data_IF_638539032361
#
_entry.id   IF_638539032361
#
_cell.length_a   1.000
_cell.length_b   1.000
_cell.length_c   1.000
_cell.angle_alpha   90.00
_cell.angle_beta   90.00
_cell.angle_gamma   90.00
#
_symmetry.space_group_name_H-M   'P 1'
#
loop_
_entity.id
_entity.type
_entity.pdbx_description
1 polymer ?
#
# COMPACT_ATOMS: atom_id res chain seq x y z
N UNK A 1 6.44 -7.34 -11.17
CA UNK A 1 5.05 -7.46 -10.43
C UNK A 1 4.18 -8.02 -10.71
N UNK A 2 3.71 -7.51 -11.69
CA UNK A 2 2.52 -8.08 -12.49
C UNK A 2 3.07 -9.29 -13.61
N UNK A 3 4.22 -9.02 -13.71
CA UNK A 3 4.86 -10.69 -14.27
C UNK A 3 5.05 -11.88 -13.85
N UNK A 4 5.15 -11.72 -12.25
CA UNK A 4 5.06 -12.97 -11.24
C UNK A 4 3.90 -13.36 -11.53
N UNK A 5 2.67 -12.77 -11.40
CA UNK A 5 1.00 -13.81 -11.56
C UNK A 5 1.24 -14.17 -13.35
N UNK A 6 1.56 -13.71 -14.17
CA UNK A 6 1.49 -13.94 -15.06
C UNK A 6 2.36 -14.90 -15.72
N UNK A 7 3.82 -15.00 -15.27
CA UNK A 7 4.57 -16.10 -14.80
C UNK A 7 3.82 -17.50 -14.68
N UNK A 8 3.14 -17.25 -12.91
CA UNK A 8 2.76 -18.44 -12.86
C UNK A 8 1.58 -18.71 -13.91
N UNK A 9 0.83 -18.49 -14.41
CA UNK A 9 -0.25 -18.54 -15.32
C UNK A 9 0.41 -18.87 -16.73
N UNK A 10 1.26 -19.08 -16.80
CA UNK A 10 2.20 -19.29 -18.19
C UNK A 10 3.00 -20.92 -18.16
N UNK A 11 3.45 -21.04 -16.07
CA UNK A 11 3.77 -22.35 -15.70
C UNK A 11 2.61 -23.47 -15.73
N UNK A 12 1.32 -22.69 -15.30
CA UNK A 12 0.11 -23.90 -14.98
C UNK A 12 -0.97 -24.36 -16.51
N UNK A 13 0.02 -23.99 -17.73
CA UNK A 13 -0.63 -24.57 -18.86
C UNK A 13 -1.84 -23.13 -19.33
N UNK A 14 -2.23 -22.28 -19.18
CA UNK A 14 -2.91 -21.28 -20.49
C UNK A 14 -2.94 -20.68 -21.29
N UNK A 15 -3.46 -21.69 -22.47
CA UNK A 15 -2.72 -21.94 -23.87
C UNK A 15 -2.89 -20.13 -24.24
N UNK A 16 -1.70 -19.79 -24.54
CA UNK A 16 -1.17 -18.74 -25.36
C UNK A 16 -1.35 -18.93 -26.90
N UNK A 17 -2.52 -18.61 -27.15
CA UNK A 17 -2.66 -18.36 -28.39
C UNK A 17 -3.43 -16.87 -28.98
N UNK A 18 -2.12 -16.62 -28.70
CA UNK A 18 -2.73 -14.85 -29.55
C UNK A 18 -1.18 -14.61 -30.87
N UNK A 19 -1.98 -14.70 -32.00
CA UNK A 19 -1.43 -14.24 -33.06
C UNK A 19 -0.99 -13.00 -33.03
N UNK A 20 0.34 -12.64 -33.43
CA UNK A 20 0.80 -10.99 -33.42
C UNK A 20 0.08 -10.42 -33.99
N UNK A 21 -0.47 -9.42 -33.99
CA UNK A 21 -0.87 -8.39 -34.71
C UNK A 21 -0.44 -8.05 -35.84
N UNK A 22 -1.30 -8.24 -37.14
CA UNK A 22 -0.43 -7.40 -38.16
C UNK A 22 0.47 -6.09 -38.00
N UNK A 23 1.10 -5.67 -39.24
CA UNK A 23 2.26 -4.49 -38.63
C UNK A 23 1.03 -3.30 -39.50
N UNK A 24 -0.16 -3.63 -39.87
CA UNK A 24 -0.50 -2.43 -40.52
C UNK A 24 -1.43 -1.54 -40.24
N UNK A 25 -1.91 -1.64 -39.19
CA UNK A 25 -2.86 -0.83 -38.12
C UNK A 25 -2.33 -0.09 -37.05
N UNK A 26 -1.16 1.07 -37.26
CA UNK A 26 -0.79 1.85 -36.58
C UNK A 26 -2.07 2.95 -36.54
N UNK A 27 -3.18 2.75 -35.65
CA UNK A 27 -4.18 3.38 -35.18
C UNK A 27 -3.86 4.18 -34.29
N UNK A 28 -4.47 6.26 -34.60
CA UNK A 28 -3.31 7.01 -34.06
C UNK A 28 -3.59 7.03 -32.59
N UNK A 29 -2.34 7.03 -31.91
CA UNK A 29 -2.58 6.62 -30.79
C UNK A 29 -3.26 7.42 -29.99
N UNK A 30 -4.65 7.79 -29.20
CA UNK A 30 -5.42 8.63 -28.47
C UNK A 30 -4.10 9.30 -28.23
N UNK A 31 -5.02 11.22 -28.09
CA UNK A 31 -4.35 11.64 -26.97
C UNK A 31 -4.22 11.53 -25.45
N UNK A 32 -3.20 11.71 -25.13
CA UNK A 32 -2.70 10.92 -23.39
C UNK A 32 -3.15 12.30 -23.03
N UNK A 33 -4.27 11.34 -22.15
CA UNK A 33 -5.59 12.09 -21.01
C UNK A 33 -4.39 13.34 -20.20
N UNK A 34 -4.95 14.68 -20.48
CA UNK A 34 -4.53 15.85 -19.70
C UNK A 34 -4.53 15.07 -18.01
N UNK A 35 -3.51 15.66 -17.62
CA UNK A 35 -3.22 14.89 -16.02
C UNK A 35 -3.96 16.00 -15.51
N UNK A 36 -4.62 16.02 -14.47
CA UNK A 36 -5.41 16.73 -13.67
C UNK A 36 -5.87 16.08 -12.69
N UNK A 37 -5.54 16.74 -11.35
CA UNK A 37 -6.54 16.14 -10.29
C UNK A 37 -8.01 16.44 -10.65
N UNK A 38 -8.87 15.25 -9.80
CA UNK A 38 -10.38 14.87 -9.93
C UNK A 38 -10.13 16.06 -8.64
N UNK A 39 -11.66 17.43 -9.44
CA UNK A 39 -12.20 17.59 -8.81
C UNK A 39 -13.45 17.54 -7.67
N UNK A 40 -13.67 18.08 -6.83
CA UNK A 40 -15.09 17.57 -6.01
C UNK A 40 -16.03 17.53 -6.25
N UNK A 41 -16.62 18.41 -7.61
CA UNK A 41 -17.62 18.54 -7.93
C UNK A 41 -17.53 17.45 -8.94
N UNK A 42 -16.50 16.47 -9.76
CA UNK A 42 -16.35 15.52 -10.42
C UNK A 42 -17.13 14.08 -10.00
N UNK A 43 -18.15 14.29 -8.95
CA UNK A 43 -18.61 12.92 -8.33
C UNK A 43 -19.60 12.27 -9.72
N UNK A 44 -19.07 11.36 -10.13
CA UNK A 44 -19.61 10.20 -10.88
C UNK A 44 -21.43 10.29 -10.61
N UNK A 45 -22.16 10.06 -11.29
CA UNK A 45 -24.18 9.32 -10.60
C UNK A 45 -23.70 7.36 -10.05
N UNK A 46 -22.71 7.41 -10.01
CA UNK A 46 -22.41 6.25 -8.98
C UNK A 46 -22.63 6.21 -7.40
N UNK A 47 -23.61 4.80 -6.80
CA UNK A 47 -23.39 5.03 -5.07
C UNK A 47 -22.21 4.58 -5.14
N UNK A 48 -21.44 5.37 -4.15
CA UNK A 48 -20.75 4.79 -2.59
C UNK A 48 -20.62 3.32 -2.15
N UNK A 49 -21.45 3.23 -1.90
CA UNK A 49 -21.96 1.63 -1.65
C UNK A 49 -21.40 0.32 -2.39
N UNK A 50 -22.16 0.80 -3.87
CA UNK A 50 -22.10 -0.23 -4.74
C UNK A 50 -20.39 0.22 -5.29
N UNK A 51 -19.94 1.24 -5.26
CA UNK A 51 -18.43 0.93 -5.66
C UNK A 51 -17.62 0.25 -4.62
N UNK A 52 -18.17 0.62 -3.43
CA UNK A 52 -17.25 -0.02 -2.28
C UNK A 52 -17.74 -1.85 -2.46
N UNK A 53 -18.48 -2.23 -2.36
CA UNK A 53 -19.12 -3.70 -2.49
C UNK A 53 -18.21 -4.03 -3.72
N UNK A 54 -18.81 -3.27 -4.96
CA UNK A 54 -17.65 -4.28 -6.21
C UNK A 54 -15.91 -4.61 -5.81
N UNK A 55 -15.86 -3.12 -5.45
CA UNK A 55 -14.09 -3.14 -5.19
C UNK A 55 -13.67 -3.81 -3.80
N UNK A 56 -14.44 -4.27 -3.18
CA UNK A 56 -14.67 -5.41 -1.70
C UNK A 56 -14.56 -6.52 -2.80
N UNK A 57 -14.80 -7.04 -3.81
CA UNK A 57 -14.29 -8.64 -4.79
C UNK A 57 -13.10 -8.65 -4.51
N UNK A 58 -11.70 -7.63 -4.94
CA UNK A 58 -10.30 -7.52 -5.13
C UNK A 58 -9.82 -7.87 -3.98
N UNK A 59 -9.25 -9.37 -3.02
CA UNK A 59 -8.34 -9.19 -1.93
C UNK A 59 -7.36 -8.72 -2.38
N UNK A 60 -6.82 -7.84 -0.92
CA UNK A 60 -5.28 -7.73 -1.00
C UNK A 60 -5.34 -8.09 0.43
N UNK A 61 -3.45 -7.98 0.72
CA UNK A 61 -2.94 -7.96 1.54
C UNK A 61 -3.45 -6.53 2.67
N UNK A 62 -2.59 -6.63 3.79
CA UNK A 62 -2.79 -5.16 4.95
C UNK A 62 -1.29 -4.78 5.19
N UNK A 63 -1.33 -3.71 5.20
CA UNK A 63 0.11 -3.29 5.58
C UNK A 63 -0.09 -2.26 6.92
N UNK A 64 0.60 -1.69 7.79
CA UNK A 64 0.22 -0.32 8.25
C UNK A 64 1.89 0.22 8.09
N UNK A 65 1.02 1.35 7.61
CA UNK A 65 2.71 2.58 7.12
C UNK A 65 2.46 3.39 8.05
N UNK A 66 4.25 3.17 8.71
CA UNK A 66 4.68 4.18 9.39
C UNK A 66 5.65 5.20 8.78
N UNK A 67 5.98 6.01 10.37
CA UNK A 67 7.29 7.10 10.14
C UNK A 67 7.52 7.60 11.42
N UNK A 68 8.81 7.90 11.49
CA UNK A 68 9.60 8.58 12.83
C UNK A 68 8.72 9.49 13.53
N UNK A 69 8.36 9.87 14.73
CA UNK A 69 8.80 10.64 15.45
C UNK A 69 9.24 11.82 14.83
N UNK A 70 9.09 13.74 14.87
CA UNK A 70 9.62 14.38 14.42
C UNK A 70 11.22 14.47 16.14
N UNK A 71 11.93 14.71 15.04
CA UNK A 71 13.30 15.13 16.17
C UNK A 71 13.07 16.45 17.13
N UNK A 72 12.20 17.28 16.27
CA UNK A 72 12.19 18.29 17.59
C UNK A 72 10.49 18.55 18.12
N UNK A 73 10.23 17.75 17.99
CA UNK A 73 8.71 16.78 19.25
C UNK A 73 9.16 16.51 20.67
N UNK A 74 8.75 17.02 21.64
CA UNK A 74 8.54 16.62 23.06
C UNK A 74 7.45 15.48 22.85
N UNK A 75 6.42 15.71 23.24
CA UNK A 75 4.95 15.02 23.68
C UNK A 75 5.05 13.71 22.47
N UNK A 76 5.20 14.08 21.55
CA UNK A 76 4.34 13.28 19.77
C UNK A 76 5.18 12.44 19.30
N UNK A 77 4.85 11.24 19.67
CA UNK A 77 5.60 9.95 19.26
C UNK A 77 4.99 9.59 17.79
N UNK A 78 5.96 8.32 17.33
CA UNK A 78 5.38 8.43 16.04
C UNK A 78 4.36 8.70 15.39
N UNK A 79 4.30 7.94 13.81
CA UNK A 79 3.01 8.00 12.96
C UNK A 79 2.80 6.71 12.51
N UNK A 80 1.39 6.34 12.65
CA UNK A 80 1.17 5.17 11.28
C UNK A 80 -0.54 4.90 11.29
N UNK A 81 -0.57 4.43 10.38
CA UNK A 81 -1.63 4.01 9.83
C UNK A 81 -2.11 3.10 9.01
N UNK A 82 -3.33 1.79 9.05
CA UNK A 82 -4.01 0.77 8.30
C UNK A 82 -3.87 1.19 6.81
N UNK A 83 -3.38 0.39 5.89
CA UNK A 83 -3.36 0.72 4.67
C UNK A 83 -4.09 -0.53 3.76
N UNK A 84 -4.52 -0.82 2.96
CA UNK A 84 -5.09 -2.09 1.93
C UNK A 84 -4.41 -1.43 0.55
N UNK A 85 -3.86 0.17 -0.02
CA UNK A 85 -4.24 0.34 -1.08
C UNK A 85 -2.65 0.08 -1.26
N UNK A 86 -1.81 -1.01 -1.00
CA UNK A 86 -0.79 -0.65 -1.27
C UNK A 86 -0.37 -1.55 -2.75
N UNK A 87 0.92 -1.27 -3.00
CA UNK A 87 1.31 -2.10 -4.65
C UNK A 87 2.61 -1.93 -4.84
N UNK A 88 3.66 -2.99 -5.54
CA UNK A 88 4.71 -2.83 -5.94
C UNK A 88 4.36 -2.11 -7.18
N UNK A 89 5.43 -0.76 -7.47
CA UNK A 89 5.27 0.33 -8.78
C UNK A 89 6.11 -0.61 -9.19
N UNK A 90 7.63 -0.66 -9.36
CA UNK A 90 8.99 -0.81 -10.65
C UNK A 90 9.80 -0.95 -9.47
N UNK A 91 10.37 -2.19 -10.30
CA UNK A 91 12.05 -2.51 -10.13
C UNK A 91 13.29 -1.96 -10.48
N UNK A 92 13.27 -0.95 -11.73
CA UNK A 92 14.37 -0.14 -11.51
C UNK A 92 13.89 1.24 -11.91
N UNK A 93 13.93 2.42 -10.96
CA UNK A 93 13.92 2.14 -9.92
C UNK A 93 13.29 1.53 -8.77
N UNK A 94 13.62 1.06 -7.81
CA UNK A 94 12.82 0.11 -6.94
C UNK A 94 11.75 0.79 -6.26
N UNK A 95 10.61 0.40 -6.72
CA UNK A 95 9.45 1.96 -6.23
C UNK A 95 8.48 1.48 -6.02
N UNK A 96 7.79 1.34 -4.62
CA UNK A 96 6.31 0.89 -4.03
C UNK A 96 5.33 2.36 -4.07
N UNK A 97 4.03 2.25 -4.05
CA UNK A 97 3.14 3.11 -4.02
C UNK A 97 1.87 2.63 -2.96
N UNK A 98 1.33 3.55 -2.11
CA UNK A 98 0.14 3.52 -1.59
C UNK A 98 -0.50 4.96 -1.63
N UNK A 99 -1.88 4.65 -1.32
CA UNK A 99 -2.81 6.14 -1.45
C UNK A 99 -3.42 5.99 -0.31
N UNK A 100 -3.55 7.56 0.38
CA UNK A 100 -3.95 8.08 1.82
C UNK A 100 -4.71 9.20 1.19
N UNK A 101 -6.07 9.03 2.01
CA UNK A 101 -6.70 10.37 2.18
C UNK A 101 -6.68 11.67 2.34
N UNK A 102 -7.18 12.39 1.54
CA UNK A 102 -6.79 13.43 1.49
C UNK A 102 -6.93 14.29 3.23
N UNK A 103 -7.75 13.54 4.12
CA UNK A 103 -8.07 13.84 5.02
C UNK A 103 -8.01 13.27 6.22
N UNK A 104 -6.72 12.52 5.83
CA UNK A 104 -6.36 11.77 6.81
C UNK A 104 -5.09 12.68 8.02
N UNK A 105 -5.26 12.89 9.21
CA UNK A 105 -5.11 13.31 10.22
C UNK A 105 -3.50 12.51 10.53
N UNK A 106 -2.65 11.62 9.95
CA UNK A 106 -1.28 10.98 9.88
C UNK A 106 -0.93 11.02 8.85
N UNK A 107 -0.74 11.78 7.88
CA UNK A 107 -0.66 12.22 6.70
C UNK A 107 0.60 13.19 6.48
N UNK A 108 -0.17 13.89 7.00
CA UNK A 108 0.82 15.32 7.55
C UNK A 108 1.90 14.83 8.26
N UNK A 109 2.06 14.19 9.35
CA UNK A 109 3.08 13.95 10.13
C UNK A 109 4.30 12.85 9.10
N UNK A 110 4.06 11.71 8.67
CA UNK A 110 4.21 11.17 7.22
C UNK A 110 5.13 12.18 6.69
N UNK A 111 4.32 13.18 5.73
CA UNK A 111 4.82 13.57 4.79
C UNK A 111 5.95 14.61 5.27
N UNK A 112 6.19 15.30 6.49
CA UNK A 112 7.19 16.26 6.93
C UNK A 112 8.02 15.43 7.14
N UNK A 113 7.83 14.18 7.61
CA UNK A 113 9.18 12.88 7.75
C UNK A 113 10.23 12.86 6.51
N UNK A 114 9.58 12.90 5.63
CA UNK A 114 9.58 13.05 4.07
C UNK A 114 10.18 11.10 3.84
N UNK A 115 9.56 10.00 5.28
CA UNK A 115 10.21 8.29 4.99
C UNK A 115 9.34 8.29 6.00
N UNK A 116 8.90 6.66 5.06
CA UNK A 116 7.88 5.73 6.03
C UNK A 116 8.53 4.48 5.62
N UNK A 117 8.31 3.45 6.67
CA UNK A 117 8.41 2.00 6.47
C UNK A 117 6.45 1.60 6.34
N UNK A 118 6.85 0.35 5.47
CA UNK A 118 5.81 -0.38 4.96
C UNK A 118 5.85 -1.96 6.16
N UNK A 119 4.56 -1.97 6.98
CA UNK A 119 4.95 -3.24 7.69
C UNK A 119 3.82 -4.01 7.37
N UNK A 120 4.26 -5.37 6.19
CA UNK A 120 3.10 -5.94 5.90
C UNK A 120 2.89 -7.07 6.93
N UNK A 121 1.52 -7.02 6.98
CA UNK A 121 0.78 -7.95 8.04
C UNK A 121 0.71 -9.59 7.85
N UNK A 122 0.90 -10.40 9.02
CA UNK A 122 0.63 -11.22 9.01
C UNK A 122 -0.92 -11.64 9.43
N UNK A 123 -1.31 -13.17 9.19
CA UNK A 123 -2.84 -13.50 9.57
C UNK A 123 -3.28 -13.40 10.92
N UNK A 124 -2.36 -13.22 12.24
CA UNK A 124 -2.77 -13.54 13.54
C UNK A 124 -2.91 -11.87 13.76
N UNK A 125 -2.21 -10.71 12.86
CA UNK A 125 -2.25 -9.36 13.31
C UNK A 125 -3.46 -8.42 12.91
N UNK A 126 -4.62 -9.06 12.89
CA UNK A 126 -6.18 -7.97 12.86
C UNK A 126 -6.45 -7.14 14.31
N UNK A 127 -6.51 -7.58 14.93
CA UNK A 127 -6.17 -6.41 16.27
C UNK A 127 -5.02 -5.37 15.90
N UNK A 128 -3.81 -6.12 15.39
CA UNK A 128 -2.65 -4.43 15.24
C UNK A 128 -3.31 -3.87 14.45
N UNK A 129 -4.00 -4.39 13.07
CA UNK A 129 -4.86 -3.58 11.65
C UNK A 129 -5.32 -2.77 12.44
N UNK A 130 -6.49 -3.27 12.99
CA UNK A 130 -7.71 -2.42 13.99
C UNK A 130 -7.12 -1.35 15.26
N UNK A 131 -5.98 -1.17 15.63
CA UNK A 131 -5.60 -0.42 16.37
C UNK A 131 -5.09 0.54 15.54
N UNK A 132 -4.40 0.51 14.46
CA UNK A 132 -4.06 1.21 13.69
C UNK A 132 -5.09 2.13 12.68
N UNK A 133 -6.20 1.30 12.78
CA UNK A 133 -7.33 1.94 12.02
C UNK A 133 -8.59 2.85 12.00
N UNK A 134 -8.55 3.40 13.68
CA UNK A 134 -8.99 4.07 13.93
C UNK A 134 -8.50 5.68 14.46
N UNK A 135 -8.88 6.53 14.47
CA UNK A 135 -8.64 8.00 14.65
C UNK A 135 -8.33 8.64 15.90
N UNK A 136 -6.87 9.42 16.54
CA UNK A 136 -7.62 9.73 17.88
C UNK A 136 -6.99 9.31 18.90
N UNK A 137 -6.42 7.77 19.03
CA UNK A 137 -5.59 7.17 19.85
C UNK A 137 -3.91 7.05 19.75
N UNK A 138 -3.03 6.89 20.74
CA UNK A 138 -1.77 6.41 20.58
C UNK A 138 -2.20 5.19 20.33
N UNK A 139 -1.61 5.38 19.10
CA UNK A 139 -2.23 3.88 18.10
C UNK A 139 -0.36 3.29 18.62
N UNK A 140 0.72 3.14 19.20
CA UNK A 140 1.91 2.71 19.27
C UNK A 140 1.99 2.32 20.82
N UNK A 141 0.69 2.81 21.67
CA UNK A 141 0.91 2.25 23.21
C UNK A 141 0.87 0.64 23.14
N UNK A 142 1.83 -0.05 23.72
CA UNK A 142 1.68 -1.54 23.67
C UNK A 142 2.24 -1.91 22.43
N UNK A 143 2.63 -1.65 21.48
CA UNK A 143 3.03 -1.57 20.38
C UNK A 143 4.56 -1.71 20.40
N UNK A 144 5.03 -3.12 20.30
CA UNK A 144 6.69 -3.03 20.28
C UNK A 144 7.08 -3.07 18.76
N UNK A 145 8.34 -2.09 18.43
CA UNK A 145 8.60 -1.94 17.18
C UNK A 145 9.97 -1.41 17.07
N UNK A 146 10.78 -1.50 16.25
CA UNK A 146 12.61 -1.01 16.41
C UNK A 146 12.81 -0.07 14.98
N UNK A 147 13.75 0.32 15.12
CA UNK A 147 13.79 1.86 13.79
C UNK A 147 14.29 0.83 12.71
N UNK A 148 13.17 1.15 11.38
CA UNK A 148 13.92 0.61 10.18
C UNK A 148 15.52 1.74 10.23
N UNK A 149 15.78 0.79 9.24
CA UNK A 149 17.91 0.72 9.58
C UNK A 149 18.13 2.01 8.35
N UNK A 150 17.49 2.60 7.52
CA UNK A 150 17.85 3.55 6.98
C UNK A 150 16.86 5.24 7.02
N UNK A 151 15.78 5.02 7.69
CA UNK A 151 14.84 6.28 7.84
C UNK A 151 14.44 6.25 9.50
N UNK A 152 14.78 5.00 10.03
CA UNK A 152 14.22 5.24 11.69
C UNK A 152 13.16 4.73 11.72
N UNK A 153 12.09 4.91 10.55
CA UNK A 153 11.32 4.17 10.36
C UNK A 153 9.82 3.59 11.75
N UNK A 154 9.17 3.03 12.04
CA UNK A 154 8.77 1.91 13.10
C UNK A 154 9.04 0.95 12.09
N UNK A 155 9.32 -0.34 12.47
CA UNK A 155 9.77 -1.33 12.07
C UNK A 155 8.35 -2.44 13.25
N UNK A 156 7.27 -3.03 12.84
CA UNK A 156 6.53 -2.95 14.02
C UNK A 156 7.35 -4.71 13.91
N UNK A 157 6.84 -5.35 15.30
CA UNK A 157 7.26 -6.78 15.55
C UNK A 157 6.37 -7.55 15.05
N UNK A 158 7.26 -8.98 15.06
CA UNK A 158 6.51 -9.85 14.31
C UNK A 158 5.46 -9.29 13.01
N UNK A 159 6.19 -8.46 11.98
CA UNK A 159 5.20 -8.74 10.69
C UNK A 159 6.35 -9.51 10.05
N UNK A 160 5.35 -10.32 8.84
CA UNK A 160 5.94 -11.00 7.64
C UNK A 160 7.14 -10.25 7.09
N UNK A 161 7.01 -9.09 6.73
CA UNK A 161 7.56 -8.36 5.85
C UNK A 161 7.35 -7.19 6.15
N UNK A 162 8.82 -6.15 5.58
CA UNK A 162 9.12 -5.19 5.45
C UNK A 162 9.73 -3.54 4.81
N UNK A 163 9.45 -2.90 4.34
CA UNK A 163 9.91 -2.19 3.26
C UNK A 163 10.14 -0.40 3.64
N UNK A 164 11.37 0.10 4.03
CA UNK A 164 11.97 1.25 4.56
C UNK A 164 12.35 2.13 3.30
N UNK A 165 11.57 2.90 3.16
CA UNK A 165 10.91 4.02 2.51
C UNK A 165 11.66 5.87 2.23
N UNK A 166 12.05 6.06 1.30
CA UNK A 166 11.89 7.99 1.43
C UNK A 166 10.83 8.02 0.00
N UNK A 167 9.82 9.35 0.63
CA UNK A 167 9.31 10.18 -0.29
C UNK A 167 9.39 10.49 -1.83
N UNK A 168 9.04 9.55 -2.90
CA UNK A 168 9.58 10.10 -4.38
C UNK A 168 8.91 11.07 -5.21
N UNK A 169 7.54 10.96 -4.96
CA UNK A 169 6.61 11.85 -5.49
C UNK A 169 5.75 11.48 -4.42
N UNK A 170 4.29 12.62 -4.62
CA UNK A 170 3.18 12.34 -4.35
C UNK A 170 2.18 12.85 -5.56
N UNK A 171 1.13 12.28 -6.23
CA UNK A 171 0.17 13.00 -7.11
C UNK A 171 -1.20 13.24 -6.24
N UNK A 172 -2.13 13.81 -7.01
CA UNK A 172 -3.51 13.52 -6.60
C UNK A 172 -4.35 12.37 -7.31
N UNK A 173 -5.28 11.79 -6.71
CA UNK A 173 -6.16 10.74 -6.88
C UNK A 173 -7.44 10.78 -6.44
N UNK A 174 -7.73 12.20 -6.98
CA UNK A 174 -9.34 12.85 -6.37
C UNK A 174 -9.20 12.90 -4.85
N UNK A 175 -10.03 12.11 -3.98
CA UNK A 175 -10.08 12.15 -2.61
C UNK A 175 -9.42 11.73 -2.03
N UNK A 176 -7.93 10.46 -2.89
CA UNK A 176 -6.88 10.22 -1.65
C UNK A 176 -5.70 10.65 -2.63
N UNK A 177 -4.22 10.78 -2.06
CA UNK A 177 -2.98 11.34 -2.48
C UNK A 177 -2.49 9.61 -2.86
N UNK A 178 -1.90 9.53 -4.07
CA UNK A 178 -0.72 8.62 -4.39
C UNK A 178 0.05 8.87 -4.27
N UNK A 179 1.01 7.89 -3.49
CA UNK A 179 2.50 8.13 -2.36
C UNK A 179 3.13 7.27 -3.15
N UNK A 180 4.24 7.53 -4.00
CA UNK A 180 5.36 6.78 -4.37
C UNK A 180 6.72 6.75 -3.44
N UNK A 181 6.90 5.84 -3.25
CA UNK A 181 8.27 5.51 -2.34
C UNK A 181 9.19 4.90 -2.51
N UNK A 182 10.49 5.76 -2.91
CA UNK A 182 11.80 4.87 -3.37
C UNK A 182 12.13 4.30 -2.35
N UNK A 183 12.72 2.87 -2.77
CA UNK A 183 12.70 1.67 -1.36
C UNK A 183 14.50 1.93 -1.35
N UNK A 184 14.44 2.21 0.39
CA UNK A 184 15.78 1.78 -0.16
C UNK A 184 16.57 0.80 1.31
N UNK A 185 15.82 0.40 1.86
CA UNK A 185 15.56 -1.29 2.36
C UNK A 185 14.60 -2.36 2.37
N UNK A 186 14.99 -3.40 2.64
CA UNK A 186 13.19 -4.15 2.72
C UNK A 186 14.03 -5.40 3.68
N UNK A 187 13.20 -6.37 4.45
CA UNK A 187 13.57 -7.54 5.05
C UNK A 187 12.36 -8.31 5.17
N UNK A 188 12.19 -9.56 5.65
CA UNK A 188 11.64 -10.82 5.65
C UNK A 188 11.92 -11.10 7.37
N UNK A 189 10.53 -11.89 7.76
CA UNK A 189 11.13 -12.73 9.02
C UNK A 189 10.03 -14.06 8.65
N UNK A 190 11.29 -14.85 8.68
CA UNK A 190 10.47 -16.55 7.88
C UNK A 190 9.34 -16.98 8.72
N UNK A 191 9.83 -16.69 10.18
CA UNK A 191 9.07 -17.72 11.59
C UNK A 191 7.85 -16.83 11.44
N UNK A 192 7.65 -15.29 11.39
CA UNK A 192 6.30 -14.50 11.22
C UNK A 192 5.38 -15.10 9.94
N UNK A 193 6.35 -14.99 9.01
CA UNK A 193 5.82 -15.41 7.50
C UNK A 193 4.73 -16.77 7.60
N UNK A 194 5.00 -17.61 8.62
CA UNK A 194 4.83 -19.25 8.87
C UNK A 194 2.96 -18.81 8.42
N UNK A 195 2.38 -18.16 9.58
CA UNK A 195 1.16 -18.09 9.79
C UNK A 195 0.35 -17.29 8.56
N UNK A 196 0.89 -17.04 7.09
CA UNK A 196 0.42 -16.61 5.94
C UNK A 196 0.24 -14.63 5.88
N UNK A 197 -0.31 -14.55 5.53
CA UNK A 197 -0.42 -13.14 5.60
C UNK A 197 -2.26 -12.51 6.11
N UNK A 198 -2.30 -11.21 6.45
CA UNK A 198 -3.33 -10.87 6.68
C UNK A 198 -4.53 -10.33 5.60
N UNK A 199 -5.04 -10.94 5.40
CA UNK A 199 -6.19 -10.47 3.84
C UNK A 199 -6.78 -10.17 3.88
N UNK A 200 -7.88 -9.13 3.50
CA UNK A 200 -9.36 -8.26 3.46
C UNK A 200 -9.77 -8.06 2.16
N UNK A 201 -11.41 -9.20 2.23
CA UNK A 201 -11.95 -9.15 1.14
C UNK A 201 -12.98 -8.94 1.68
N UNK A 202 -14.29 -8.07 1.13
CA UNK A 202 -15.65 -7.33 0.94
C UNK A 202 -15.62 -7.31 2.76
N UNK A 203 -14.86 -6.99 2.98
CA UNK A 203 -14.83 -6.05 4.05
C UNK A 203 -14.96 -7.06 5.91
N UNK A 204 -13.98 -7.95 5.34
CA UNK A 204 -13.74 -8.99 6.48
C UNK A 204 -12.37 -9.46 6.56
N UNK A 205 -11.59 -9.93 7.34
CA UNK A 205 -10.46 -10.20 7.73
C UNK A 205 -10.61 -11.68 7.15
N UNK A 206 -9.35 -11.97 6.48
CA UNK A 206 -9.29 -13.44 6.19
C UNK A 206 -7.74 -14.29 5.79
N UNK A 207 -7.66 -15.22 6.23
CA UNK A 207 -6.42 -15.92 5.52
C UNK A 207 -6.07 -16.37 4.19
N UNK A 208 -4.86 -16.97 3.83
CA UNK A 208 -4.47 -17.50 2.56
C UNK A 208 -4.49 -18.73 2.93
N UNK A 209 -5.24 -19.52 1.85
CA UNK A 209 -5.65 -21.31 1.76
C UNK A 209 -4.96 -21.32 0.90
N UNK A 210 -3.61 -22.18 0.60
CA UNK A 210 -2.94 -22.48 -0.16
C UNK A 210 -3.88 -23.74 -1.16
#
# INVERSE_FOLDING_TARGET
>A
MAATAVRYLRSVGAPTSAAAPDRADRAAVPPRPALRAVREDERAPLDPADFRAVLGHFASGVTIITAPAPETAGADGPAGFACQSFASLSLDPPLVTFMVARMSTTWPRIARAGVFCVNILGAGQGALCRAFAVSGADKFAGVTHTPAPVTGSPRLAGVPAWIDCAIQAVHTGGDHLIVVGRVAALGTDTEAAQAGPLLFHRGTFGRFNP
#
